data_IF_302421901126
#
_entry.id   IF_302421901126
#
_cell.length_a   1.000
_cell.length_b   1.000
_cell.length_c   1.000
_cell.angle_alpha   90.00
_cell.angle_beta   90.00
_cell.angle_gamma   90.00
#
_symmetry.space_group_name_H-M   'P 1'
#
loop_
_entity.id
_entity.type
_entity.pdbx_description
1 polymer ?
#
# COMPACT_ATOMS: atom_id res chain seq x y z
N UNK A 1 -1.67 7.50 -21.61
CA UNK A 1 -2.23 7.59 -20.81
C UNK A 1 -4.15 7.41 -21.46
N UNK A 2 -4.81 6.83 -21.20
CA UNK A 2 -6.26 6.54 -21.82
C UNK A 2 -6.85 7.55 -20.66
N UNK A 3 -8.28 8.37 -21.20
CA UNK A 3 -9.28 8.75 -21.01
C UNK A 3 -9.75 8.39 -19.28
N UNK A 4 -9.95 7.12 -19.70
CA UNK A 4 -10.25 6.22 -18.50
C UNK A 4 -9.80 6.54 -17.36
N UNK A 5 -8.14 5.29 -17.47
CA UNK A 5 -6.92 5.81 -16.51
C UNK A 5 -6.84 6.74 -15.68
N UNK A 6 -7.18 8.30 -16.44
CA UNK A 6 -6.97 9.33 -15.87
C UNK A 6 -8.00 9.70 -15.16
N UNK A 7 -9.60 9.45 -15.18
CA UNK A 7 -10.56 9.79 -14.74
C UNK A 7 -10.46 8.59 -12.62
N UNK A 8 -10.44 7.39 -13.32
CA UNK A 8 -10.28 6.38 -11.80
C UNK A 8 -8.83 6.95 -11.11
N UNK A 9 -7.72 7.15 -11.78
CA UNK A 9 -6.67 8.11 -11.07
C UNK A 9 -7.32 8.97 -10.12
N UNK A 10 -7.84 10.34 -11.01
CA UNK A 10 -8.20 11.24 -10.23
C UNK A 10 -9.05 10.90 -9.03
N UNK A 11 -10.01 10.11 -9.34
CA UNK A 11 -11.41 9.59 -7.98
C UNK A 11 -10.35 8.86 -7.20
N UNK A 12 -9.85 7.76 -7.80
CA UNK A 12 -8.65 7.46 -6.68
C UNK A 12 -8.23 8.33 -5.72
N UNK A 13 -7.74 8.94 -6.06
CA UNK A 13 -6.75 10.18 -5.47
C UNK A 13 -7.56 11.03 -4.33
N UNK A 14 -8.87 11.12 -4.82
CA UNK A 14 -9.97 11.70 -3.86
C UNK A 14 -10.14 10.67 -2.69
N UNK A 15 -10.87 9.58 -2.65
CA UNK A 15 -11.42 8.25 -2.03
C UNK A 15 -10.15 7.87 -0.84
N UNK A 16 -8.77 7.72 -1.56
CA UNK A 16 -7.85 7.84 -0.74
C UNK A 16 -7.21 8.50 0.40
N UNK A 17 -7.47 10.08 -0.01
CA UNK A 17 -7.08 11.16 0.85
C UNK A 17 -7.88 11.63 2.02
N UNK A 18 -8.92 11.15 1.64
CA UNK A 18 -10.14 10.77 2.69
C UNK A 18 -9.86 10.18 3.47
N UNK A 19 -9.35 8.99 3.26
CA UNK A 19 -9.30 8.10 4.31
C UNK A 19 -8.26 8.43 5.48
N UNK A 20 -8.47 8.08 6.51
CA UNK A 20 -8.24 8.06 7.73
C UNK A 20 -6.62 8.07 8.48
N UNK A 21 -6.57 6.82 7.85
CA UNK A 21 -5.22 6.84 7.90
C UNK A 21 -3.90 6.97 6.57
N UNK A 22 -4.24 7.34 5.94
CA UNK A 22 -3.80 7.96 4.81
C UNK A 22 -3.57 10.00 5.41
N UNK A 23 -2.24 9.73 4.72
CA UNK A 23 -1.22 11.42 5.05
C UNK A 23 -1.43 11.88 4.23
N UNK A 24 -1.39 11.44 2.89
CA UNK A 24 -1.20 12.37 1.36
C UNK A 24 -1.05 10.92 0.12
N UNK A 25 -1.63 11.45 -0.66
CA UNK A 25 -2.00 10.85 -1.92
C UNK A 25 -1.07 12.44 -2.74
N UNK A 26 -0.54 11.26 -3.70
CA UNK A 26 0.52 12.21 -4.74
C UNK A 26 0.65 11.46 -6.31
N UNK A 27 0.69 12.00 -7.52
CA UNK A 27 1.18 11.52 -8.48
C UNK A 27 2.64 11.78 -8.31
N UNK A 28 3.36 10.20 -9.26
CA UNK A 28 4.47 10.16 -9.50
C UNK A 28 5.16 11.78 -10.29
N UNK A 29 5.91 12.16 -9.97
CA UNK A 29 6.89 13.12 -10.65
C UNK A 29 7.65 12.33 -11.92
N UNK A 30 7.79 12.82 -13.38
CA UNK A 30 8.30 12.13 -14.33
C UNK A 30 10.27 12.05 -13.81
N UNK A 31 10.19 10.71 -13.62
CA UNK A 31 11.85 10.30 -13.71
C UNK A 31 12.68 10.38 -14.62
N UNK A 32 13.33 11.09 -14.77
CA UNK A 32 14.44 11.66 -16.06
C UNK A 32 15.53 9.99 -15.78
N UNK A 33 15.09 9.14 -15.17
CA UNK A 33 16.00 7.72 -15.29
C UNK A 33 15.71 6.87 -16.94
N UNK A 34 16.52 6.46 -16.85
CA UNK A 34 17.09 5.87 -18.56
C UNK A 34 15.99 4.75 -18.52
N UNK A 35 15.71 4.00 -17.84
CA UNK A 35 14.74 2.98 -17.61
C UNK A 35 13.69 2.85 -17.56
N UNK A 36 12.15 2.88 -18.69
CA UNK A 36 11.08 2.79 -18.10
C UNK A 36 10.12 1.92 -17.15
N UNK A 37 10.76 1.73 -16.17
CA UNK A 37 10.02 0.97 -15.08
C UNK A 37 8.88 2.07 -15.28
N UNK A 38 7.63 0.69 -15.00
CA UNK A 38 6.08 0.95 -14.71
C UNK A 38 5.87 2.14 -13.91
N UNK A 39 6.08 3.28 -13.71
CA UNK A 39 6.18 4.15 -12.66
C UNK A 39 4.69 3.97 -11.96
N UNK A 40 4.20 4.33 -10.81
CA UNK A 40 3.14 3.89 -9.86
C UNK A 40 2.09 5.21 -10.51
N UNK A 41 0.90 5.00 -10.36
CA UNK A 41 -0.60 6.13 -10.96
C UNK A 41 -0.67 6.74 -9.85
N UNK A 42 -0.10 6.25 -8.44
CA UNK A 42 -0.81 7.09 -7.53
C UNK A 42 0.86 6.59 -6.03
N UNK A 43 1.13 7.38 -5.57
CA UNK A 43 1.55 7.45 -4.14
C UNK A 43 0.96 7.42 -3.03
N UNK A 44 0.79 7.06 -2.74
CA UNK A 44 0.06 7.51 -0.96
C UNK A 44 0.99 6.98 0.26
N UNK A 45 1.20 7.72 1.28
CA UNK A 45 2.02 7.88 2.07
C UNK A 45 1.23 7.84 3.06
N UNK A 46 1.20 7.17 4.00
CA UNK A 46 0.09 6.39 5.67
C UNK A 46 0.33 7.42 6.58
N UNK A 47 -0.09 7.72 7.93
CA UNK A 47 0.36 8.18 9.22
C UNK A 47 1.98 7.34 10.16
N UNK A 48 2.02 6.35 9.80
CA UNK A 48 2.50 5.35 10.02
C UNK A 48 3.83 5.15 8.81
N UNK A 49 3.94 6.05 8.15
CA UNK A 49 5.05 6.19 6.87
C UNK A 49 5.05 5.32 6.06
N UNK A 50 3.88 4.29 6.32
CA UNK A 50 4.17 3.38 4.95
C UNK A 50 3.93 3.82 3.53
N UNK A 51 5.02 3.89 2.32
CA UNK A 51 4.36 4.21 1.12
C UNK A 51 3.82 2.87 0.48
N UNK A 52 2.79 3.30 -0.18
CA UNK A 52 2.28 2.48 -0.90
C UNK A 52 1.98 3.06 -2.49
N UNK A 53 2.51 1.87 -3.67
CA UNK A 53 3.02 2.69 -4.78
C UNK A 53 1.61 1.66 -5.27
N UNK A 54 0.43 2.59 -6.31
CA UNK A 54 -1.15 1.99 -6.52
C UNK A 54 -0.47 2.37 -7.97
N UNK A 55 -0.86 1.37 -8.90
CA UNK A 55 -0.81 0.88 -10.03
C UNK A 55 -2.17 0.26 -10.76
N UNK A 56 -2.33 1.22 -11.76
CA UNK A 56 -3.60 0.59 -12.73
C UNK A 56 -3.41 -0.27 -13.97
N UNK A 57 -3.48 -1.15 -14.19
CA UNK A 57 -2.80 -2.14 -15.22
C UNK A 57 -4.08 -1.79 -15.98
N UNK A 58 -3.60 -1.37 -17.54
CA UNK A 58 -4.76 -1.44 -18.58
C UNK A 58 -4.19 -2.25 -19.61
N UNK A 59 -3.00 -2.86 -19.46
CA UNK A 59 -2.47 -3.80 -20.48
C UNK A 59 -1.92 -5.05 -20.17
N UNK A 60 -1.70 -6.08 -20.56
CA UNK A 60 -1.29 -7.45 -19.98
C UNK A 60 -0.01 -6.95 -19.99
N UNK A 61 0.75 -7.82 -18.72
CA UNK A 61 1.76 -7.71 -18.14
C UNK A 61 2.53 -9.33 -18.30
N UNK A 62 3.74 -9.45 -19.12
CA UNK A 62 4.83 -10.60 -18.47
C UNK A 62 4.94 -10.86 -16.92
N UNK A 63 4.35 -11.89 -16.51
CA UNK A 63 5.87 -12.44 -14.92
C UNK A 63 6.54 -11.93 -14.81
N UNK A 64 7.31 -11.81 -15.53
CA UNK A 64 8.55 -11.40 -15.08
C UNK A 64 8.73 -10.06 -15.16
N UNK A 65 8.16 -9.34 -15.39
CA UNK A 65 7.61 -7.59 -15.01
C UNK A 65 7.34 -7.01 -14.02
N UNK A 66 6.06 -8.09 -13.87
CA UNK A 66 5.54 -8.15 -12.71
C UNK A 66 6.49 -8.41 -11.48
N UNK A 67 7.46 -9.46 -11.73
CA UNK A 67 8.57 -9.86 -10.35
C UNK A 67 8.95 -8.27 -10.35
N UNK A 68 9.70 -7.70 -11.14
CA UNK A 68 10.62 -6.64 -10.97
C UNK A 68 9.64 -5.57 -10.45
N UNK A 69 8.63 -5.26 -10.65
CA UNK A 69 7.96 -4.56 -10.04
C UNK A 69 7.92 -5.03 -8.73
N UNK A 70 7.49 -5.64 -8.40
CA UNK A 70 7.41 -6.51 -6.59
C UNK A 70 8.67 -6.52 -6.06
N UNK A 71 9.63 -6.78 -6.76
CA UNK A 71 11.58 -6.67 -5.96
C UNK A 71 11.75 -5.74 -5.63
N UNK A 72 11.27 -4.89 -6.73
CA UNK A 72 12.10 -3.60 -6.46
C UNK A 72 11.56 -2.55 -5.60
N UNK A 73 10.06 -2.65 -5.89
CA UNK A 73 9.23 -2.36 -4.15
C UNK A 73 9.52 -2.57 -3.12
N UNK A 74 9.54 -3.85 -2.33
CA UNK A 74 10.13 -4.82 -1.32
C UNK A 74 11.37 -4.24 -1.37
N UNK A 75 12.33 -4.32 -2.12
CA UNK A 75 14.10 -4.06 -2.15
C UNK A 75 13.80 -2.39 -1.15
N UNK A 76 12.69 -1.36 -1.83
CA UNK A 76 12.54 -0.03 -1.47
C UNK A 76 12.09 -0.11 -0.18
N UNK A 77 11.56 -0.76 0.33
CA UNK A 77 10.52 -0.87 1.46
C UNK A 77 9.01 -0.14 0.99
N UNK A 78 8.91 -0.25 -0.21
CA UNK A 78 7.57 0.41 -0.46
C UNK A 78 6.64 -1.07 -0.50
N UNK A 79 5.66 -0.38 -0.51
CA UNK A 79 4.29 -1.69 -0.62
C UNK A 79 3.44 -1.41 -2.33
N UNK A 80 2.91 -2.16 -2.88
CA UNK A 80 2.88 -2.33 -4.04
C UNK A 80 0.94 -2.73 -3.74
N UNK A 81 0.16 -2.03 -4.41
CA UNK A 81 -1.12 -1.91 -5.18
C UNK A 81 -1.71 -2.13 -6.58
N UNK A 82 -2.03 -3.42 -7.14
CA UNK A 82 -2.55 -3.31 -7.92
C UNK A 82 -4.15 -3.07 -8.21
N UNK A 83 -4.61 -2.64 -9.46
CA UNK A 83 -5.72 -2.50 -9.85
C UNK A 83 -5.86 -2.61 -11.09
N UNK A 84 -6.34 -4.20 -11.89
CA UNK A 84 -6.49 -4.22 -13.33
C UNK A 84 -7.93 -3.16 -13.61
N UNK A 85 -7.63 -3.59 -15.37
CA UNK A 85 -8.77 -3.09 -16.19
C UNK A 85 -9.58 -4.18 -16.79
N UNK A 86 -11.21 -3.80 -16.20
CA UNK A 86 -11.75 -4.73 -16.01
C UNK A 86 -12.83 -5.31 -17.44
N UNK A 87 -12.05 -4.60 -18.47
CA UNK A 87 -12.19 -4.59 -19.93
C UNK A 87 -11.25 -5.65 -20.21
N UNK A 88 -10.13 -6.00 -19.41
CA UNK A 88 -8.95 -7.29 -19.83
C UNK A 88 -9.32 -8.42 -19.30
N UNK A 89 -10.68 -8.61 -17.83
CA UNK A 89 -10.87 -9.56 -17.40
C UNK A 89 -11.89 -10.51 -17.63
N UNK A 90 -11.43 -11.98 -17.51
CA UNK A 90 -12.77 -12.66 -17.53
C UNK A 90 -13.81 -12.34 -16.91
N UNK A 91 -15.32 -12.91 -17.60
CA UNK A 91 -16.54 -12.20 -16.79
C UNK A 91 -16.77 -13.38 -15.65
N UNK A 92 -17.48 -13.18 -15.03
CA UNK A 92 -18.11 -14.07 -13.66
C UNK A 92 -18.87 -15.33 -14.74
N UNK A 93 -18.46 -16.41 -13.82
CA UNK A 93 -19.14 -17.80 -13.94
C UNK A 93 -18.43 -18.37 -15.47
N UNK A 94 -16.92 -17.73 -15.68
CA UNK A 94 -16.22 -18.03 -17.09
C UNK A 94 -14.94 -19.19 -15.93
N UNK A 95 -14.33 -20.03 -16.65
CA UNK A 95 -13.38 -21.01 -16.34
C UNK A 95 -12.06 -20.18 -16.50
N UNK A 96 -11.09 -20.21 -16.36
CA UNK A 96 -10.08 -19.95 -16.97
C UNK A 96 -8.49 -20.60 -16.67
N UNK A 97 -7.77 -20.71 -17.69
CA UNK A 97 -6.62 -21.45 -17.66
C UNK A 97 -5.79 -20.70 -16.57
N UNK A 98 -4.28 -21.34 -15.77
CA UNK A 98 -3.61 -20.21 -14.57
C UNK A 98 -2.43 -19.77 -14.94
N UNK A 99 -2.41 -20.32 -16.64
CA UNK A 99 -1.38 -19.30 -17.41
C UNK A 99 -1.72 -18.16 -17.90
N UNK A 100 -2.95 -17.43 -17.58
CA UNK A 100 -3.27 -16.19 -18.07
C UNK A 100 -2.74 -15.39 -17.31
N UNK A 101 -2.16 -14.25 -18.10
CA UNK A 101 -1.26 -13.47 -17.19
C UNK A 101 -1.98 -12.32 -16.26
N UNK A 102 -2.62 -12.12 -16.09
CA UNK A 102 -3.49 -11.62 -14.59
C UNK A 102 -3.96 -12.56 -13.62
N UNK A 103 -3.22 -14.30 -13.48
CA UNK A 103 -3.39 -15.12 -12.68
C UNK A 103 -2.17 -15.02 -11.96
N UNK A 104 -1.07 -14.41 -12.25
CA UNK A 104 0.09 -13.66 -11.42
C UNK A 104 -0.52 -13.26 -9.96
N UNK A 105 -0.80 -12.09 -10.07
CA UNK A 105 -1.56 -11.08 -9.26
C UNK A 105 -2.50 -11.44 -8.52
N UNK A 106 -3.76 -13.08 -9.31
CA UNK A 106 -4.74 -13.07 -7.81
C UNK A 106 -3.94 -14.32 -7.16
N UNK A 107 -2.56 -14.98 -7.45
CA UNK A 107 -1.95 -15.57 -6.83
C UNK A 107 -1.16 -14.71 -5.58
N UNK A 108 -0.96 -14.01 -6.01
CA UNK A 108 0.12 -12.85 -4.79
C UNK A 108 -1.07 -12.37 -3.43
N UNK A 109 -2.28 -12.19 -4.29
CA UNK A 109 -3.34 -11.78 -2.89
C UNK A 109 -4.89 -13.23 -2.45
N UNK A 110 -4.21 -14.04 -2.45
CA UNK A 110 -5.10 -15.45 -2.42
C UNK A 110 -6.13 -15.13 -2.78
N UNK A 111 -5.72 -15.69 -4.04
CA UNK A 111 -6.94 -15.92 -5.26
C UNK A 111 -7.61 -14.98 -5.79
N UNK A 112 -8.01 -13.74 -5.16
CA UNK A 112 -8.51 -12.62 -5.67
C UNK A 112 -7.68 -11.42 -6.63
N UNK A 113 -8.28 -10.50 -6.97
CA UNK A 113 -7.83 -8.99 -7.39
C UNK A 113 -9.02 -8.06 -7.56
N UNK A 114 -8.11 -6.56 -7.64
CA UNK A 114 -9.11 -5.85 -7.25
C UNK A 114 -8.91 -5.48 -9.16
N UNK A 115 -10.56 -5.39 -9.43
CA UNK A 115 -10.59 -4.72 -10.90
C UNK A 115 -11.08 -3.31 -11.15
N UNK A 116 -10.37 -2.10 -11.66
CA UNK A 116 -11.31 -0.59 -12.22
C UNK A 116 -12.24 -0.52 -13.48
N UNK A 117 -13.35 -0.25 -13.38
CA UNK A 117 -14.25 0.13 -14.62
C UNK A 117 -14.63 1.54 -14.55
N UNK A 118 -15.64 1.67 -15.38
CA UNK A 118 -16.54 3.16 -15.52
C UNK A 118 -17.50 2.59 -15.52
N UNK A 119 -18.67 2.63 -14.73
CA UNK A 119 -20.50 2.69 -15.05
C UNK A 119 -21.00 3.93 -15.51
N UNK A 120 -20.74 4.11 -16.82
CA UNK A 120 -20.71 5.25 -17.15
C UNK A 120 -19.84 6.32 -17.00
N UNK A 121 -20.36 7.61 -16.26
CA UNK A 121 -18.77 8.35 -16.23
C UNK A 121 -18.14 8.10 -14.58
N UNK A 122 -18.80 7.46 -13.90
CA UNK A 122 -18.46 7.00 -12.67
C UNK A 122 -17.45 5.88 -12.41
N UNK A 123 -16.02 5.83 -11.58
CA UNK A 123 -15.09 4.89 -11.46
C UNK A 123 -15.73 3.78 -10.28
N UNK A 124 -15.83 2.88 -10.53
CA UNK A 124 -16.08 1.82 -9.79
C UNK A 124 -14.64 0.54 -9.58
N UNK A 125 -14.62 0.17 -8.23
CA UNK A 125 -13.43 -1.06 -7.70
C UNK A 125 -14.48 -2.50 -7.28
N UNK A 126 -14.43 -3.48 -8.09
CA UNK A 126 -14.83 -4.57 -7.96
C UNK A 126 -13.77 -5.36 -6.95
N UNK A 127 -14.13 -6.81 -6.61
CA UNK A 127 -13.56 -7.62 -6.54
C UNK A 127 -13.82 -8.82 -7.28
N UNK A 128 -12.45 -9.54 -7.92
CA UNK A 128 -12.66 -11.01 -8.62
C UNK A 128 -11.70 -11.77 -8.12
N UNK A 129 -12.68 -13.28 -7.75
CA UNK A 129 -11.81 -13.95 -7.12
C UNK A 129 -12.03 -15.53 -8.14
N UNK A 130 -10.62 -15.93 -7.55
CA UNK A 130 -10.22 -17.55 -8.45
C UNK A 130 -10.35 -18.38 -7.83
N UNK A 131 -11.57 -19.32 -7.43
CA UNK A 131 -11.69 -20.48 -7.13
C UNK A 131 -11.32 -21.66 -7.57
N UNK A 132 -10.35 -22.71 -7.07
CA UNK A 132 -10.06 -24.11 -8.27
C UNK A 132 -11.13 -24.93 -8.50
N UNK A 133 -11.24 -25.36 -9.92
CA UNK A 133 -12.16 -25.76 -10.91
C UNK A 133 -11.56 -27.28 -11.04
N UNK A 134 -10.73 -27.30 -11.94
CA UNK A 134 -9.68 -28.46 -11.86
C UNK A 134 -8.30 -27.82 -11.63
N UNK A 135 -7.36 -29.26 -11.74
CA UNK A 135 -6.03 -28.98 -11.21
C UNK A 135 -5.14 -27.87 -12.14
N UNK A 136 -6.04 -27.37 -13.28
CA UNK A 136 -5.01 -26.13 -13.81
C UNK A 136 -6.08 -25.11 -14.27
N UNK A 137 -7.09 -25.27 -13.72
CA UNK A 137 -8.40 -24.49 -14.54
C UNK A 137 -9.19 -23.72 -13.14
N UNK A 138 -9.57 -22.80 -13.21
CA UNK A 138 -9.92 -21.53 -12.01
C UNK A 138 -11.15 -21.23 -12.21
N UNK A 139 -12.54 -21.24 -11.96
CA UNK A 139 -13.52 -20.42 -11.47
C UNK A 139 -13.69 -19.17 -11.43
N UNK A 140 -13.88 -17.94 -12.53
CA UNK A 140 -13.52 -16.74 -12.16
C UNK A 140 -15.31 -16.19 -11.32
N UNK A 141 -15.71 -15.76 -9.96
CA UNK A 141 -16.33 -15.20 -9.28
C UNK A 141 -16.02 -13.39 -8.63
N UNK A 142 -17.46 -12.79 -9.02
CA UNK A 142 -17.08 -11.87 -9.40
C UNK A 142 -17.78 -10.78 -7.78
N UNK A 143 -17.62 -9.68 -7.27
CA UNK A 143 -18.25 -9.06 -6.41
C UNK A 143 -18.49 -7.73 -6.90
N UNK A 144 -20.10 -7.64 -6.25
CA UNK A 144 -20.35 -6.06 -6.48
C UNK A 144 -19.23 -4.85 -5.98
N UNK A 145 -19.68 -3.68 -6.80
CA UNK A 145 -19.02 -2.65 -6.16
C UNK A 145 -18.29 -2.82 -4.80
N UNK A 146 -17.24 -1.87 -4.25
CA UNK A 146 -16.48 -1.87 -3.35
C UNK A 146 -16.62 -1.08 -2.77
N UNK A 147 -16.65 -0.41 -1.46
CA UNK A 147 -16.40 0.79 -0.78
C UNK A 147 -14.91 0.79 0.21
N UNK A 148 -14.40 1.36 0.02
CA UNK A 148 -13.24 1.51 0.44
C UNK A 148 -13.07 2.33 1.85
N UNK A 149 -12.76 1.69 3.33
CA UNK A 149 -13.21 1.83 4.03
C UNK A 149 -11.43 2.26 5.35
N UNK A 150 -10.53 1.83 4.62
CA UNK A 150 -9.20 1.84 4.86
C UNK A 150 -7.82 1.22 4.03
N UNK A 151 -6.81 1.52 4.01
CA UNK A 151 -6.21 0.76 3.46
C UNK A 151 -5.14 -0.38 4.55
N UNK A 152 -4.70 -1.40 3.91
CA UNK A 152 -4.16 -2.37 4.67
C UNK A 152 -2.52 -2.72 4.25
N UNK A 153 -1.47 -2.79 5.11
CA UNK A 153 -0.37 -3.28 3.90
C UNK A 153 -0.31 -4.98 4.98
N UNK A 154 0.73 -5.51 4.02
CA UNK A 154 1.06 -6.91 4.66
C UNK A 154 1.96 -7.91 3.59
N UNK A 155 2.29 -8.72 4.46
CA UNK A 155 3.98 -9.75 3.52
C UNK A 155 2.94 -11.02 2.99
N UNK A 156 2.94 -11.05 1.60
CA UNK A 156 2.73 -11.86 0.93
C UNK A 156 3.79 -12.97 0.23
N UNK A 157 3.20 -14.19 0.08
CA UNK A 157 4.02 -14.43 -0.87
C UNK A 157 3.32 -15.65 -2.11
N UNK A 158 3.61 -15.95 -2.83
CA UNK A 158 2.82 -16.82 -4.20
C UNK A 158 2.97 -17.93 -4.50
N UNK A 159 1.79 -18.71 -4.59
CA UNK A 159 2.18 -20.24 -5.06
C UNK A 159 2.54 -20.40 -6.96
N UNK A 160 2.41 -19.24 -7.71
CA UNK A 160 2.70 -19.14 -8.90
C UNK A 160 4.64 -19.61 -8.78
N UNK A 161 4.88 -20.32 -9.64
CA UNK A 161 6.04 -21.06 -10.05
C UNK A 161 7.02 -19.99 -10.27
N UNK A 162 6.99 -19.01 -11.25
CA UNK A 162 7.73 -17.84 -11.46
C UNK A 162 8.00 -16.74 -10.57
N UNK A 163 7.11 -16.50 -9.50
CA UNK A 163 7.31 -15.82 -8.10
C UNK A 163 7.13 -16.84 -7.33
N UNK A 164 8.31 -16.60 -7.01
CA UNK A 164 9.60 -17.26 -5.43
C UNK A 164 9.85 -15.61 -4.66
N UNK A 165 9.35 -16.13 -3.43
CA UNK A 165 9.89 -14.96 -2.64
C UNK A 165 8.64 -14.05 -1.90
N UNK A 166 8.83 -13.20 -1.20
CA UNK A 166 7.80 -12.46 -0.72
C UNK A 166 7.93 -11.13 -0.69
N UNK A 167 6.80 -10.36 -0.87
CA UNK A 167 6.50 -9.09 -1.17
C UNK A 167 5.75 -8.20 -0.25
N UNK A 168 5.72 -6.86 -0.52
CA UNK A 168 5.12 -6.17 0.78
C UNK A 168 4.08 -5.35 -0.42
N UNK A 169 2.64 -6.03 -0.38
CA UNK A 169 1.55 -5.68 -0.64
C UNK A 169 0.67 -4.87 0.25
N UNK A 170 -0.52 -3.99 -0.53
CA UNK A 170 -1.53 -3.34 0.08
C UNK A 170 -2.85 -3.70 -0.09
N UNK A 171 -4.02 -3.85 0.48
CA UNK A 171 -5.09 -4.05 0.10
C UNK A 171 -5.80 -2.74 0.27
N UNK A 172 -7.20 -2.67 0.06
CA UNK A 172 -8.27 -2.22 0.41
C UNK A 172 -8.84 -3.12 1.69
N UNK A 173 -9.59 -2.51 2.78
CA UNK A 173 -10.25 -2.52 3.75
C UNK A 173 -11.24 -2.37 3.43
N UNK A 174 -12.86 -2.97 3.44
CA UNK A 174 -14.13 -3.33 3.19
C UNK A 174 -14.70 -3.80 4.19
N UNK A 175 -15.99 -3.35 3.79
CA UNK A 175 -16.89 -4.42 4.88
C UNK A 175 -17.35 -6.09 4.60
N UNK A 176 -16.99 -6.32 3.66
CA UNK A 176 -17.10 -7.52 3.24
C UNK A 176 -15.42 -8.38 3.76
N UNK A 177 -14.51 -8.07 3.62
CA UNK A 177 -13.06 -7.89 4.17
C UNK A 177 -12.93 -8.17 5.91
N UNK A 178 -14.28 -7.92 6.55
CA UNK A 178 -13.84 -8.31 8.42
C UNK A 178 -15.02 -9.25 8.21
N UNK A 179 -15.69 -9.96 7.15
CA UNK A 179 -16.34 -10.71 7.42
C UNK A 179 -16.14 -12.65 6.91
N UNK A 180 -14.89 -12.36 5.96
CA UNK A 180 -14.67 -13.28 5.52
C UNK A 180 -13.04 -13.79 5.63
N UNK A 181 -13.58 -15.14 6.23
CA UNK A 181 -11.84 -15.99 6.08
C UNK A 181 -10.67 -15.79 4.84
N UNK A 182 -11.88 -15.93 3.65
CA UNK A 182 -11.12 -16.19 2.63
C UNK A 182 -9.91 -14.59 2.35
N UNK A 183 -10.41 -13.38 3.31
CA UNK A 183 -9.48 -12.13 2.56
C UNK A 183 -8.89 -11.85 3.70
N UNK A 184 -8.99 -12.96 4.96
CA UNK A 184 -7.78 -12.52 6.45
C UNK A 184 -6.35 -13.16 5.49
N UNK A 185 -5.27 -11.32 5.15
CA UNK A 185 -4.08 -11.63 4.95
C UNK A 185 -3.47 -12.86 5.79
N UNK A 186 -2.35 -13.51 5.83
CA UNK A 186 -2.02 -14.43 6.95
C UNK A 186 -1.64 -13.38 7.70
N UNK A 187 -2.13 -13.72 9.26
CA UNK A 187 -1.71 -12.93 9.73
C UNK A 187 -0.19 -13.27 10.34
N UNK A 188 0.72 -13.01 9.69
CA UNK A 188 1.94 -12.23 9.60
C UNK A 188 2.31 -11.26 10.03
N UNK A 189 3.38 -11.13 11.02
CA UNK A 189 3.71 -10.16 11.91
C UNK A 189 4.54 -9.24 10.76
N UNK A 190 4.51 -7.84 10.35
CA UNK A 190 4.93 -7.06 9.79
C UNK A 190 6.16 -7.56 10.23
N UNK A 191 7.29 -7.75 9.31
CA UNK A 191 8.74 -7.30 9.82
C UNK A 191 9.35 -6.53 8.57
N UNK A 192 9.72 -5.49 8.84
CA UNK A 192 10.64 -4.29 7.99
C UNK A 192 11.55 -5.85 6.90
N UNK A 193 11.64 -5.08 5.87
CA UNK A 193 12.34 -6.11 4.95
C UNK A 193 13.87 -6.45 5.81
N UNK A 194 14.11 -7.69 5.13
CA UNK A 194 15.56 -7.87 5.70
C UNK A 194 16.55 -7.03 5.16
N UNK A 195 17.26 -6.26 5.80
CA UNK A 195 18.07 -5.60 5.34
C UNK A 195 17.88 -3.33 6.35
N UNK A 196 16.62 -3.65 6.70
CA UNK A 196 16.37 -2.67 7.90
C UNK A 196 16.64 -3.41 9.24
N UNK A 197 17.29 -4.29 9.58
CA UNK A 197 17.87 -4.35 10.45
C UNK A 197 19.20 -3.66 10.91
N UNK A 198 18.83 -2.64 11.83
CA UNK A 198 20.12 -1.98 12.14
C UNK A 198 21.91 -2.17 11.49
N UNK A 199 21.83 -1.82 10.17
CA UNK A 199 22.87 -1.80 10.08
C UNK A 199 23.33 -0.41 9.67
N UNK A 200 24.06 -0.15 9.82
CA UNK A 200 24.29 1.63 9.98
C UNK A 200 24.07 2.09 8.23
N UNK A 201 23.58 3.23 7.87
CA UNK A 201 23.35 3.12 6.89
C UNK A 201 24.36 3.36 5.41
N UNK A 202 23.99 2.93 4.46
CA UNK A 202 24.74 2.87 3.20
C UNK A 202 25.58 3.91 2.87
N UNK A 203 26.75 4.25 3.00
CA UNK A 203 27.52 5.84 2.52
C UNK A 203 26.72 5.94 1.34
N UNK A 204 25.54 6.70 1.28
CA UNK A 204 25.17 6.99 -0.12
C UNK A 204 23.56 7.58 -0.57
N UNK A 205 23.29 8.69 0.32
CA UNK A 205 22.31 9.66 0.14
C UNK A 205 21.83 10.51 1.36
N UNK A 206 22.64 11.56 1.64
CA UNK A 206 22.13 12.16 2.44
C UNK A 206 20.77 13.11 2.79
N UNK A 207 20.05 12.79 0.79
CA UNK A 207 18.82 13.22 0.86
C UNK A 207 17.54 12.54 1.28
N UNK A 208 17.42 11.14 1.61
CA UNK A 208 16.57 10.27 1.91
C UNK A 208 16.74 10.34 3.33
N UNK A 209 17.70 10.35 3.93
CA UNK A 209 17.36 10.17 5.59
C UNK A 209 16.98 12.00 5.89
N UNK A 210 17.35 12.78 5.27
CA UNK A 210 16.82 13.98 5.67
C UNK A 210 15.81 14.49 5.19
N UNK A 211 14.87 13.89 4.52
CA UNK A 211 13.60 14.17 3.84
C UNK A 211 12.72 13.38 5.23
N UNK A 212 13.03 11.96 5.34
CA UNK A 212 12.62 11.09 6.34
C UNK A 212 12.58 12.13 8.10
N UNK A 213 13.67 12.71 7.87
CA UNK A 213 13.42 13.34 9.25
C UNK A 213 12.59 14.53 9.20
N UNK A 214 12.55 15.33 8.29
CA UNK A 214 11.68 16.37 7.98
C UNK A 214 10.45 16.06 8.53
N UNK A 215 9.75 14.93 8.07
CA UNK A 215 8.90 13.90 8.07
C UNK A 215 8.52 14.02 9.58
N UNK A 216 9.35 13.45 10.22
CA UNK A 216 9.01 13.69 12.18
C UNK A 216 8.74 14.56 12.36
N UNK A 217 9.83 15.18 12.49
CA UNK A 217 9.36 17.09 12.95
C UNK A 217 8.31 17.56 12.06
N UNK A 218 7.95 17.38 11.00
CA UNK A 218 6.56 17.89 10.47
C UNK A 218 5.45 17.23 11.44
N UNK A 219 5.60 16.00 11.84
CA UNK A 219 4.90 14.61 12.52
C UNK A 219 4.28 15.44 13.71
N UNK A 220 5.11 16.13 14.44
CA UNK A 220 5.09 16.54 16.02
C UNK A 220 4.96 18.02 15.78
N UNK A 221 4.86 18.87 14.64
CA UNK A 221 4.66 20.01 14.45
C UNK A 221 5.57 20.59 15.14
N UNK A 222 6.99 20.33 14.93
CA UNK A 222 8.16 20.92 15.51
C UNK A 222 9.08 21.16 14.49
N UNK A 223 10.24 21.86 14.67
CA UNK A 223 11.26 21.98 13.86
C UNK A 223 12.62 21.44 13.95
N UNK A 224 13.41 21.37 13.35
CA UNK A 224 14.55 21.35 13.57
C UNK A 224 15.68 21.96 14.57
N UNK A 225 15.25 23.19 14.47
CA UNK A 225 15.49 24.27 15.64
C UNK A 225 15.23 23.81 17.21
N UNK A 226 14.01 23.18 17.49
CA UNK A 226 13.12 22.77 18.43
C UNK A 226 13.54 22.14 19.43
N UNK A 227 14.32 22.28 20.52
CA UNK A 227 14.66 21.92 21.69
C UNK A 227 14.01 20.64 22.26
N UNK A 228 14.80 19.50 23.04
CA UNK A 228 14.36 18.58 23.86
C UNK A 228 13.02 19.18 24.36
N UNK A 229 12.81 19.48 25.35
CA UNK A 229 11.43 20.03 26.19
C UNK A 229 10.47 20.21 25.41
N UNK A 230 10.81 21.50 24.47
CA UNK A 230 9.50 20.91 22.77
C UNK A 230 9.03 20.32 22.15
N UNK A 231 10.26 19.18 21.89
CA UNK A 231 10.13 17.79 21.16
C UNK A 231 9.04 17.27 22.15
N UNK A 232 9.49 17.03 23.25
CA UNK A 232 8.46 16.07 24.55
C UNK A 232 7.31 16.82 24.67
N UNK A 233 7.15 18.00 24.82
CA UNK A 233 5.88 18.70 24.72
C UNK A 233 4.87 18.84 23.87
N UNK A 234 5.53 18.77 22.78
CA UNK A 234 4.55 18.38 21.55
C UNK A 234 3.96 16.67 21.29
N UNK A 235 5.18 15.86 21.99
CA UNK A 235 4.66 14.61 21.64
C UNK A 235 3.42 14.53 22.37
N UNK A 236 3.47 14.95 24.07
CA UNK A 236 2.57 14.18 25.12
C UNK A 236 1.60 14.85 24.59
N UNK A 237 1.61 16.47 23.98
CA UNK A 237 0.17 16.62 23.73
C UNK A 237 -0.87 16.44 22.84
N UNK A 238 0.34 15.24 21.43
CA UNK A 238 -0.47 14.76 20.20
C UNK A 238 -0.85 13.25 20.62
N UNK A 239 -0.24 12.71 21.65
CA UNK A 239 -0.10 11.15 22.18
C UNK A 239 -1.55 11.14 23.08
N UNK A 240 -1.68 12.38 24.13
CA UNK A 240 -3.09 12.68 24.13
C UNK A 240 -3.95 12.66 23.46
N UNK A 241 -4.26 13.24 22.65
CA UNK A 241 -5.18 13.48 21.44
C UNK A 241 -5.41 12.19 20.54
N UNK A 242 -5.07 11.14 20.26
CA UNK A 242 -4.61 10.06 19.75
C UNK A 242 -4.63 9.09 20.30
N UNK A 243 -4.67 8.81 21.95
CA UNK A 243 -4.66 7.72 22.92
C UNK A 243 -5.78 7.00 22.51
N UNK A 244 -5.43 5.54 22.37
CA UNK A 244 -6.82 4.46 22.10
C UNK A 244 -7.93 4.81 23.37
N UNK A 245 -7.21 4.64 24.48
CA UNK A 245 -8.57 5.09 25.50
C UNK A 245 -9.33 6.38 25.91
N UNK A 246 -8.62 7.42 25.24
CA UNK A 246 -9.35 8.70 25.43
C UNK A 246 -9.67 10.22 23.99
N UNK A 247 -9.37 9.04 22.91
CA UNK A 247 -9.41 10.00 21.71
C UNK A 247 -10.78 9.32 20.84
N UNK A 248 -11.21 10.22 20.84
CA UNK A 248 -12.92 9.99 20.26
C UNK A 248 -12.62 9.25 18.72
N UNK A 249 -11.85 8.90 18.46
CA UNK A 249 -11.29 7.92 16.92
C UNK A 249 -11.40 6.80 16.66
N UNK A 250 -12.04 6.37 16.27
CA UNK A 250 -11.35 4.43 16.13
C UNK A 250 -10.62 4.06 16.62
N UNK A 251 -10.75 3.16 17.35
CA UNK A 251 -9.60 2.02 18.40
C UNK A 251 -8.41 1.88 17.17
N UNK A 252 -8.05 1.19 15.84
CA UNK A 252 -7.32 0.77 15.60
C UNK A 252 -6.99 2.26 14.37
N UNK A 253 -7.77 3.60 14.46
CA UNK A 253 -6.92 4.72 14.26
C UNK A 253 -6.22 5.67 14.87
N UNK A 254 -6.20 5.66 16.40
CA UNK A 254 -5.75 6.04 17.47
C UNK A 254 -4.70 5.49 17.79
N UNK A 255 -4.59 3.90 17.55
CA UNK A 255 -3.59 2.88 17.72
C UNK A 255 -1.98 3.46 16.37
N UNK A 256 -3.02 3.00 15.36
CA UNK A 256 -2.07 3.57 14.29
C UNK A 256 -1.50 4.98 14.15
N UNK A 257 -2.25 6.05 14.45
CA UNK A 257 -1.73 7.28 15.01
C UNK A 257 -0.43 7.32 16.08
N UNK A 258 -1.13 7.20 17.23
CA UNK A 258 -0.14 6.60 18.31
C UNK A 258 1.30 5.99 17.88
N UNK A 259 1.31 5.05 17.55
CA UNK A 259 2.74 4.02 16.79
C UNK A 259 3.10 5.27 15.62
N UNK A 260 2.67 6.11 14.77
CA UNK A 260 3.69 7.17 14.08
C UNK A 260 4.38 7.96 14.84
N UNK A 261 3.16 8.85 15.97
CA UNK A 261 3.80 9.81 16.38
C UNK A 261 5.32 9.57 17.48
N UNK A 262 4.89 7.76 18.23
CA UNK A 262 5.69 7.24 18.89
C UNK A 262 7.12 7.07 18.37
N UNK A 263 7.13 6.25 16.62
CA UNK A 263 8.04 6.42 15.81
C UNK A 263 9.03 7.72 15.36
N UNK A 264 8.16 8.92 15.28
CA UNK A 264 8.67 9.75 14.87
C UNK A 264 9.46 10.45 16.28
N UNK A 265 9.05 10.43 17.48
CA UNK A 265 9.45 10.70 18.47
C UNK A 265 11.16 9.93 18.83
N UNK A 266 10.99 8.63 18.76
CA UNK A 266 12.26 8.15 19.08
C UNK A 266 13.10 8.77 17.95
N UNK A 267 12.96 8.19 16.74
CA UNK A 267 13.82 8.98 15.77
C UNK A 267 14.52 10.39 15.81
N UNK A 268 13.80 11.45 15.77
CA UNK A 268 14.31 12.70 16.93
C UNK A 268 14.70 12.60 17.89
N UNK A 269 14.51 12.00 18.83
CA UNK A 269 15.57 11.63 19.54
C UNK A 269 16.88 10.83 19.31
N UNK A 270 17.03 10.02 19.05
CA UNK A 270 18.22 9.44 18.26
C UNK A 270 19.13 9.69 17.38
N UNK A 271 18.46 10.71 16.38
CA UNK A 271 19.36 12.00 15.88
C UNK A 271 20.04 12.98 16.90
N UNK A 272 18.91 13.52 17.96
CA UNK A 272 19.70 14.40 18.35
C UNK A 272 20.68 13.86 19.71
N UNK A 273 20.74 12.15 19.91
CA UNK A 273 21.51 11.67 20.86
C UNK A 273 20.86 12.31 22.25
N UNK A 274 19.44 12.27 22.51
CA UNK A 274 18.46 12.87 23.25
C UNK A 274 18.64 11.61 24.29
N UNK A 275 19.15 11.42 25.07
CA UNK A 275 18.78 10.20 26.30
C UNK A 275 17.68 9.97 27.21
#
# INVERSE_FOLDING_TARGET
MTRKRQQVRFWLRTQLAALVNVQRVTFPQPSIAAEPIREADLIVQTWSGVVIHLHLVDEPLKTPRIKRLLDQGTGSGVVNLFLLDAELMPRAGETVHEDRWYVPFAFLTNDWLYTYALEGETPVIRTLTFVPHTRHELEVRAAGPITIQNLRHYRSTSRHHHLKGYWLLADFETERSAQSPLHRPPQGEWFPPPGQQKTAPPTGSLNGVAAALDDSYRLLGVTRASSYEEVKAAFRRLVFQVHPDVSALPRPVAEERFRALNDAYERIKDLNSWA
#
